data_IF_092427973493
#
_entry.id   IF_092427973493
#
_cell.length_a   1.000
_cell.length_b   1.000
_cell.length_c   1.000
_cell.angle_alpha   90.00
_cell.angle_beta   90.00
_cell.angle_gamma   90.00
#
_symmetry.space_group_name_H-M   'P 1'
#
loop_
_entity.id
_entity.type
_entity.pdbx_description
1 polymer ?
#
# COMPACT_ATOMS: atom_id res chain seq x y z
N UNK A 1 -3.33 7.00 -0.88
CA UNK A 1 -2.93 7.92 0.37
C UNK A 1 -3.06 9.16 0.01
N UNK A 2 -3.92 10.16 -0.04
CA UNK A 2 -3.44 11.57 -0.63
C UNK A 2 -2.36 12.25 -0.15
N UNK A 3 -1.40 12.93 -0.98
CA UNK A 3 0.32 13.03 -0.77
C UNK A 3 0.14 14.35 0.23
N UNK A 4 -1.26 15.35 0.92
CA UNK A 4 -1.21 16.27 1.72
C UNK A 4 -0.83 15.90 3.04
N UNK A 5 -0.27 17.11 3.56
CA UNK A 5 0.48 16.92 4.77
C UNK A 5 -1.18 16.81 6.07
N UNK A 6 -1.44 16.55 7.19
CA UNK A 6 -1.97 16.90 8.31
C UNK A 6 -2.16 17.79 8.66
N UNK A 7 -1.61 19.08 8.17
CA UNK A 7 -1.83 20.33 8.50
C UNK A 7 -3.22 20.71 7.13
N UNK A 8 -2.51 20.59 6.15
CA UNK A 8 -3.85 20.69 5.14
C UNK A 8 -4.69 20.48 4.97
N UNK A 9 -5.18 18.87 5.67
CA UNK A 9 -5.88 18.13 5.83
C UNK A 9 -7.00 18.45 6.53
N UNK A 10 -6.12 19.02 7.76
CA UNK A 10 -7.04 20.17 9.15
C UNK A 10 -7.35 21.22 8.38
N UNK A 11 -6.14 22.27 7.44
CA UNK A 11 -7.64 23.13 7.14
C UNK A 11 -8.78 23.03 6.28
N UNK A 12 -8.40 21.64 5.45
CA UNK A 12 -9.54 21.34 4.69
C UNK A 12 -11.26 21.23 4.98
N UNK A 13 -10.83 20.60 6.28
CA UNK A 13 -11.74 19.95 7.24
C UNK A 13 -12.02 20.54 8.69
N UNK A 14 -11.57 21.73 8.75
CA UNK A 14 -11.53 22.77 10.27
C UNK A 14 -11.84 21.41 11.15
N UNK A 15 -10.67 21.20 11.32
CA UNK A 15 -10.39 20.16 12.62
C UNK A 15 -8.96 20.63 12.96
N UNK A 16 -8.67 19.99 14.16
CA UNK A 16 -7.64 19.76 14.69
C UNK A 16 -7.07 18.58 13.80
N UNK A 17 -5.49 18.83 13.96
CA UNK A 17 -4.67 18.00 13.60
C UNK A 17 -4.50 16.00 14.60
N UNK A 18 -5.09 16.47 15.64
CA UNK A 18 -5.59 15.59 16.58
C UNK A 18 -6.68 14.93 16.40
N UNK A 19 -7.45 15.49 16.24
CA UNK A 19 -8.78 14.91 15.33
C UNK A 19 -9.07 14.40 14.16
N UNK A 20 -8.02 14.62 13.05
CA UNK A 20 -7.84 13.87 11.75
C UNK A 20 -6.82 12.51 12.20
N UNK A 21 -5.69 13.13 13.03
CA UNK A 21 -4.98 11.45 13.53
C UNK A 21 -6.02 10.39 14.05
N UNK A 22 -6.83 10.80 15.14
CA UNK A 22 -7.47 10.19 15.59
C UNK A 22 -8.21 8.93 14.41
N UNK A 23 -9.00 9.85 13.93
CA UNK A 23 -9.45 9.20 12.87
C UNK A 23 -9.25 8.54 11.68
N UNK A 24 -7.68 9.32 11.68
CA UNK A 24 -7.37 8.50 10.10
C UNK A 24 -6.66 6.98 10.64
N UNK A 25 -6.42 7.07 11.96
CA UNK A 25 -6.23 5.44 12.62
C UNK A 25 -7.02 4.80 12.87
N UNK A 26 -8.74 5.35 13.52
CA UNK A 26 -9.48 4.50 13.47
C UNK A 26 -10.08 3.70 12.05
N UNK A 27 -10.01 4.18 11.08
CA UNK A 27 -10.63 4.13 9.43
C UNK A 27 -9.43 3.91 9.24
N UNK A 28 -8.18 3.20 9.34
CA UNK A 28 -6.62 2.38 9.01
C UNK A 28 -7.47 1.11 9.46
N UNK A 29 -7.52 0.72 10.98
CA UNK A 29 -7.68 -0.11 11.74
C UNK A 29 -9.05 -0.64 10.84
N UNK A 30 -10.32 -0.10 11.10
CA UNK A 30 -11.50 -0.54 10.25
C UNK A 30 -11.06 -1.24 8.67
N UNK A 31 -10.32 -0.72 8.05
CA UNK A 31 -9.91 -0.88 6.83
C UNK A 31 -8.67 -2.03 6.67
N UNK A 32 -8.16 -1.89 7.88
CA UNK A 32 -7.44 -3.50 7.87
C UNK A 32 -7.57 -4.82 8.71
N UNK A 33 -8.79 -4.45 9.22
CA UNK A 33 -9.40 -5.53 9.48
C UNK A 33 -9.60 -7.14 9.09
N UNK A 34 -9.58 -7.83 9.36
CA UNK A 34 -10.30 -9.27 8.00
C UNK A 34 -11.26 -9.34 7.69
N UNK A 35 -12.35 -8.55 8.38
CA UNK A 35 -13.83 -8.58 7.59
C UNK A 35 -13.92 -8.13 6.26
N UNK A 36 -12.91 -6.55 6.54
CA UNK A 36 -12.97 -5.86 5.18
C UNK A 36 -11.93 -6.05 4.43
N UNK A 37 -10.84 -6.11 4.93
CA UNK A 37 -9.70 -6.50 4.12
C UNK A 37 -9.60 -8.04 3.15
N UNK A 38 -9.99 -8.92 3.54
CA UNK A 38 -10.26 -10.25 3.15
C UNK A 38 -11.43 -9.97 2.09
N UNK A 39 -12.56 -9.09 2.30
CA UNK A 39 -13.72 -9.33 1.30
C UNK A 39 -13.33 -8.07 0.12
N UNK A 40 -12.40 -7.40 0.41
CA UNK A 40 -12.26 -6.26 -0.92
C UNK A 40 -10.68 -6.16 -1.30
N UNK A 41 -9.65 -6.55 -0.64
CA UNK A 41 -8.78 -6.72 -1.58
C UNK A 41 -8.46 -8.19 -1.62
N UNK A 42 -7.84 -8.35 -2.85
CA UNK A 42 -7.15 -9.21 -3.47
C UNK A 42 -5.88 -9.60 -3.76
N UNK A 43 -5.08 -10.30 -3.68
CA UNK A 43 -4.00 -10.18 -4.38
C UNK A 43 -3.67 -10.65 -5.61
N UNK A 44 -2.98 -10.51 -6.41
CA UNK A 44 -2.76 -11.22 -8.05
C UNK A 44 -2.68 -12.07 -7.55
N UNK A 45 -2.61 -13.12 -8.45
CA UNK A 45 -2.18 -14.62 -8.67
C UNK A 45 -0.29 -14.45 -8.84
N UNK A 46 0.18 -15.45 -8.86
CA UNK A 46 1.60 -15.29 -8.50
C UNK A 46 1.90 -15.33 -10.32
N UNK A 47 0.63 -15.94 -11.32
CA UNK A 47 0.81 -16.20 -12.86
C UNK A 47 0.53 -15.17 -13.07
N UNK A 48 -0.14 -14.14 -12.54
CA UNK A 48 -1.05 -12.38 -13.20
C UNK A 48 0.22 -11.69 -13.74
N UNK A 49 -0.17 -11.35 -15.17
CA UNK A 49 0.55 -10.72 -15.94
C UNK A 49 1.08 -9.24 -15.81
N UNK A 50 2.38 -8.71 -15.99
CA UNK A 50 3.21 -7.33 -15.38
C UNK A 50 1.97 -6.33 -15.70
N UNK A 51 1.20 -5.40 -14.95
CA UNK A 51 0.74 -4.39 -15.46
C UNK A 51 1.46 -3.78 -16.80
N UNK A 52 0.02 -2.94 -17.71
CA UNK A 52 0.77 -2.50 -18.71
C UNK A 52 1.59 -0.71 -18.78
N UNK A 53 1.32 -0.21 -17.78
CA UNK A 53 1.80 0.77 -17.04
C UNK A 53 3.36 0.65 -16.92
N UNK A 54 4.08 -1.04 -16.06
CA UNK A 54 4.67 -1.38 -16.11
C UNK A 54 5.76 -1.63 -17.15
N UNK A 55 5.07 -2.29 -18.02
CA UNK A 55 5.53 -3.36 -19.13
C UNK A 55 5.98 -2.45 -20.53
N UNK A 56 4.94 -1.14 -20.50
CA UNK A 56 5.39 -0.36 -21.72
C UNK A 56 5.88 0.73 -21.17
N UNK A 57 6.35 0.92 -20.14
CA UNK A 57 7.31 1.74 -19.67
C UNK A 57 8.39 1.31 -19.73
N UNK A 58 9.75 1.98 -20.83
CA UNK A 58 10.96 1.75 -20.41
C UNK A 58 11.79 1.89 -19.07
N UNK A 59 11.33 2.70 -18.53
CA UNK A 59 12.22 3.03 -17.69
C UNK A 59 11.77 2.10 -16.43
N UNK A 60 10.23 1.45 -16.56
CA UNK A 60 9.78 0.80 -14.97
C UNK A 60 10.72 -0.54 -15.45
N UNK A 61 9.91 -1.05 -16.69
CA UNK A 61 10.29 -2.70 -16.68
C UNK A 61 11.95 -3.14 -16.46
N UNK A 62 12.47 -2.71 -16.84
CA UNK A 62 13.92 -3.45 -15.98
C UNK A 62 14.23 -3.56 -14.83
N UNK A 63 13.07 -2.66 -14.28
CA UNK A 63 13.48 -2.68 -12.60
C UNK A 63 12.08 -3.92 -11.87
N UNK A 64 11.29 -3.82 -12.34
CA UNK A 64 9.40 -4.00 -12.16
C UNK A 64 9.37 -5.26 -12.77
N UNK A 65 9.96 -5.87 -13.83
CA UNK A 65 9.11 -7.08 -14.59
C UNK A 65 9.02 -8.15 -13.91
N UNK A 66 9.05 -8.56 -12.77
CA UNK A 66 8.76 -9.78 -11.69
C UNK A 66 7.60 -9.09 -10.69
N UNK A 67 7.45 -7.68 -10.55
CA UNK A 67 6.60 -6.82 -9.80
C UNK A 67 5.38 -7.51 -9.79
N UNK A 68 4.67 -8.20 -8.57
CA UNK A 68 3.15 -8.78 -8.12
C UNK A 68 2.90 -7.95 -7.14
N UNK A 69 2.24 -6.18 -7.04
CA UNK A 69 1.96 -6.00 -6.73
C UNK A 69 1.74 -4.19 -7.14
N UNK A 70 1.21 -3.06 -6.01
CA UNK A 70 0.71 -2.02 -6.58
C UNK A 70 1.78 -1.27 -6.44
N UNK A 71 2.23 -0.42 -7.26
CA UNK A 71 3.01 0.61 -7.80
C UNK A 71 3.07 1.53 -6.72
N UNK A 72 1.48 1.90 -6.57
CA UNK A 72 1.15 3.17 -5.47
C UNK A 72 0.67 2.89 -4.04
N UNK A 73 2.33 2.88 -3.18
CA UNK A 73 1.85 3.01 -1.82
C UNK A 73 0.72 2.24 -0.79
N UNK A 74 0.26 1.24 -1.07
CA UNK A 74 -0.97 0.56 -0.26
C UNK A 74 -0.34 -0.59 0.24
N UNK A 75 0.19 -0.49 1.55
CA UNK A 75 0.96 -1.79 2.31
C UNK A 75 0.08 -2.54 2.35
N UNK A 76 -0.04 -3.35 1.44
CA UNK A 76 -0.79 -4.55 1.49
C UNK A 76 -0.06 -5.03 2.81
N UNK A 77 -0.87 -5.92 4.01
CA UNK A 77 0.12 -6.51 4.91
C UNK A 77 0.06 -7.79 4.49
N UNK A 78 2.03 -8.00 4.09
CA UNK A 78 2.59 -8.98 3.27
C UNK A 78 3.79 -9.45 4.54
N UNK A 79 3.51 -10.07 4.82
CA UNK A 79 4.64 -10.56 5.66
C UNK A 79 5.00 -12.15 5.21
N UNK A 80 6.59 -12.34 4.51
CA UNK A 80 6.96 -13.38 4.19
C UNK A 80 7.09 -14.80 5.15
N UNK A 81 6.99 -15.66 5.09
CA UNK A 81 7.54 -16.80 5.87
C UNK A 81 8.42 -16.56 6.24
N UNK A 82 8.72 -17.56 7.32
CA UNK A 82 9.59 -17.12 8.14
C UNK A 82 11.48 -17.87 7.49
N UNK A 83 11.09 -18.38 6.72
CA UNK A 83 12.58 -18.47 5.82
C UNK A 83 13.14 -17.05 5.15
N UNK A 84 11.62 -16.80 4.13
CA UNK A 84 12.49 -15.71 3.61
C UNK A 84 12.50 -14.28 3.95
N UNK A 85 12.39 -14.41 5.49
CA UNK A 85 12.07 -12.89 5.66
C UNK A 85 13.47 -12.38 5.90
N UNK A 86 14.25 -13.05 6.04
CA UNK A 86 16.40 -12.97 5.87
C UNK A 86 16.38 -12.07 4.53
N UNK A 87 16.32 -12.40 3.58
CA UNK A 87 16.02 -12.11 1.84
C UNK A 87 15.58 -10.61 1.84
N UNK A 88 13.90 -11.16 2.37
CA UNK A 88 12.94 -9.84 2.31
C UNK A 88 13.35 -8.31 3.00
N UNK A 89 13.91 -8.44 3.49
CA UNK A 89 14.35 -7.28 4.28
C UNK A 89 14.89 -6.18 3.28
N UNK A 90 14.34 -4.93 3.77
CA UNK A 90 14.92 -3.94 2.68
C UNK A 90 16.41 -4.01 3.38
N UNK A 91 17.17 -3.74 2.16
CA UNK A 91 18.53 -3.41 2.44
C UNK A 91 18.79 -2.17 2.67
N UNK A 92 18.91 -1.36 3.90
CA UNK A 92 19.07 -0.12 3.74
C UNK A 92 20.27 0.53 3.78
#
# INVERSE_FOLDING_TARGET
VTSLSIRHVGERFQRSNSTISKYFKKILFAFSSRDIYSKYVRLPRSDAPVHPTIHDNPKFFPFFADAIGAIDGTHIACAPSSEERDVMRNRK
#
